data_IF_144326659889
#
_entry.id   IF_144326659889
#
_cell.length_a   1.000
_cell.length_b   1.000
_cell.length_c   1.000
_cell.angle_alpha   90.00
_cell.angle_beta   90.00
_cell.angle_gamma   90.00
#
_symmetry.space_group_name_H-M   'P 1'
#
loop_
_entity.id
_entity.type
_entity.pdbx_description
1 polymer ?
#
# COMPACT_ATOMS: atom_id res chain seq x y z
N UNK A 1 65.16 -29.65 -37.73
CA UNK A 1 64.08 -29.30 -36.81
C UNK A 1 64.23 -29.32 -35.15
N UNK A 2 64.24 -28.27 -34.86
CA UNK A 2 64.14 -27.89 -33.82
C UNK A 2 63.19 -28.03 -32.89
N UNK A 3 62.64 -28.96 -31.59
CA UNK A 3 61.93 -28.64 -31.07
C UNK A 3 62.68 -27.85 -29.87
N UNK A 4 61.51 -26.35 -29.69
CA UNK A 4 61.80 -25.59 -28.70
C UNK A 4 61.75 -26.42 -26.79
N UNK A 5 62.45 -26.90 -26.27
CA UNK A 5 62.63 -27.61 -25.39
C UNK A 5 61.48 -26.51 -24.29
N UNK A 6 60.51 -26.64 -24.05
CA UNK A 6 59.38 -26.38 -23.26
C UNK A 6 60.26 -26.18 -22.05
N UNK A 7 60.44 -24.86 -21.35
CA UNK A 7 61.03 -24.19 -19.81
C UNK A 7 59.85 -24.64 -19.03
N UNK A 8 60.11 -25.07 -18.36
CA UNK A 8 59.41 -26.32 -17.05
C UNK A 8 59.18 -24.84 -16.48
N UNK A 9 57.58 -24.31 -16.31
CA UNK A 9 57.32 -23.33 -14.90
C UNK A 9 57.78 -23.77 -14.03
N UNK A 10 58.82 -23.05 -12.91
CA UNK A 10 59.09 -23.34 -11.66
C UNK A 10 58.01 -23.32 -11.06
N UNK A 11 57.46 -24.49 -10.34
CA UNK A 11 56.50 -24.05 -9.21
C UNK A 11 56.48 -23.86 -8.38
N UNK A 12 55.57 -22.51 -8.00
CA UNK A 12 55.95 -21.24 -6.53
C UNK A 12 55.91 -21.94 -5.79
N UNK A 13 56.62 -21.29 -4.36
CA UNK A 13 55.56 -22.06 -2.99
C UNK A 13 54.43 -21.50 -3.09
N UNK A 14 52.43 -22.14 -2.35
CA UNK A 14 52.45 -21.63 -2.21
C UNK A 14 52.07 -21.03 -1.03
N UNK A 15 51.34 -19.60 -0.54
CA UNK A 15 51.15 -18.85 0.13
C UNK A 15 50.40 -19.73 1.54
N UNK A 16 50.92 -18.84 2.91
CA UNK A 16 51.16 -19.67 3.95
C UNK A 16 49.59 -19.68 4.50
N UNK A 17 48.96 -20.47 5.04
CA UNK A 17 47.57 -19.79 5.86
C UNK A 17 47.24 -18.51 6.38
N UNK A 18 48.53 -18.34 7.41
CA UNK A 18 48.31 -16.54 7.54
C UNK A 18 48.17 -15.30 6.51
N UNK A 19 48.80 -15.84 5.88
CA UNK A 19 48.49 -15.07 4.04
C UNK A 19 47.31 -14.96 3.82
N UNK A 20 46.51 -16.21 3.98
CA UNK A 20 44.96 -16.18 3.84
C UNK A 20 43.76 -15.51 4.69
N UNK A 21 44.41 -15.69 5.73
CA UNK A 21 43.74 -14.95 6.95
C UNK A 21 44.19 -13.31 6.71
N UNK A 22 45.04 -12.86 6.55
CA UNK A 22 45.14 -11.48 5.78
C UNK A 22 44.16 -11.11 4.50
N UNK A 23 44.68 -12.13 3.39
CA UNK A 23 43.89 -11.33 2.29
C UNK A 23 41.98 -11.20 2.77
N UNK A 24 41.44 -12.09 3.52
CA UNK A 24 40.35 -11.89 3.89
C UNK A 24 40.18 -10.66 4.89
N UNK A 25 40.78 -10.69 5.64
CA UNK A 25 41.04 -9.48 6.71
C UNK A 25 40.83 -8.19 6.02
N UNK A 26 41.77 -8.22 4.66
CA UNK A 26 41.80 -6.88 4.07
C UNK A 26 40.58 -6.72 3.20
N UNK A 27 39.80 -7.86 2.83
CA UNK A 27 38.44 -7.89 1.91
C UNK A 27 37.00 -6.97 3.03
N UNK A 28 37.36 -7.80 4.06
CA UNK A 28 36.00 -7.60 5.15
C UNK A 28 36.31 -6.39 5.49
N UNK A 29 37.34 -5.62 5.41
CA UNK A 29 37.56 -4.43 5.59
C UNK A 29 37.64 -3.38 4.79
N UNK A 30 37.67 -3.77 3.58
CA UNK A 30 37.40 -3.05 2.66
C UNK A 30 36.19 -2.05 2.22
N UNK A 31 35.59 -1.42 1.88
CA UNK A 31 34.70 0.14 1.94
C UNK A 31 34.02 -0.63 0.73
N UNK A 32 35.14 -0.88 -0.36
CA UNK A 32 34.71 -1.57 -1.96
C UNK A 32 35.46 -2.83 -2.21
N UNK A 33 34.87 -3.65 -3.35
CA UNK A 33 35.93 -4.57 -3.90
C UNK A 33 37.47 -3.78 -4.52
N UNK A 34 37.55 -4.80 -4.23
CA UNK A 34 39.38 -4.05 -4.51
C UNK A 34 39.92 -5.20 -5.97
N UNK A 35 40.81 -3.95 -6.44
CA UNK A 35 41.38 -5.33 -7.13
C UNK A 35 42.59 -5.96 -7.29
N UNK A 36 42.99 -6.80 -7.72
CA UNK A 36 44.09 -7.76 -7.26
C UNK A 36 45.95 -6.83 -6.71
N UNK A 37 46.12 -5.84 -7.23
CA UNK A 37 47.10 -4.70 -7.15
C UNK A 37 46.82 -4.11 -5.62
N UNK A 38 45.48 -3.71 -5.82
CA UNK A 38 45.08 -3.13 -4.59
C UNK A 38 45.37 -3.93 -3.24
N UNK A 39 44.71 -5.13 -3.67
CA UNK A 39 44.68 -5.89 -2.22
C UNK A 39 46.06 -6.08 -1.77
N UNK A 40 47.18 -6.75 -3.00
CA UNK A 40 48.44 -6.72 -2.53
C UNK A 40 49.37 -5.53 -2.30
N UNK A 41 48.70 -4.37 -1.82
CA UNK A 41 49.57 -3.54 -1.66
C UNK A 41 48.90 -3.00 -0.09
N UNK A 42 47.67 -3.31 0.17
CA UNK A 42 46.89 -3.57 1.65
C UNK A 42 47.47 -4.64 2.38
N UNK A 43 47.92 -6.28 1.67
CA UNK A 43 47.64 -7.03 2.57
C UNK A 43 49.27 -7.17 3.15
N UNK A 44 49.44 -7.15 4.70
CA UNK A 44 50.97 -7.54 5.02
C UNK A 44 51.00 -8.86 4.99
N UNK A 45 51.39 -9.50 3.70
CA UNK A 45 52.38 -10.69 3.79
C UNK A 45 53.39 -11.20 4.29
N UNK A 46 53.63 -12.19 5.01
CA UNK A 46 54.28 -12.68 5.56
C UNK A 46 55.45 -12.93 4.64
N UNK A 47 55.86 -13.17 3.16
CA UNK A 47 56.77 -12.47 1.98
C UNK A 47 55.96 -11.47 0.93
N UNK A 48 56.88 -11.13 0.22
CA UNK A 48 56.58 -10.53 -1.37
C UNK A 48 55.74 -11.58 -2.33
N UNK A 49 54.53 -11.58 -2.57
CA UNK A 49 54.12 -12.25 -2.72
C UNK A 49 53.24 -11.49 -4.22
N UNK A 50 54.28 -12.75 -5.12
CA UNK A 50 53.80 -12.27 -6.91
C UNK A 50 51.50 -12.48 -7.03
N UNK A 51 51.56 -11.26 -8.04
CA UNK A 51 50.11 -11.51 -8.47
C UNK A 51 49.23 -13.04 -8.72
N UNK A 52 50.40 -13.74 -9.45
CA UNK A 52 50.20 -14.83 -9.74
C UNK A 52 49.51 -15.95 -8.37
N UNK A 53 50.47 -15.66 -7.43
CA UNK A 53 50.52 -16.81 -5.66
C UNK A 53 49.15 -15.85 -5.39
N UNK A 54 48.85 -14.88 -5.26
CA UNK A 54 47.46 -14.56 -4.42
C UNK A 54 46.33 -14.43 -5.45
N UNK A 55 46.80 -14.45 -7.37
CA UNK A 55 45.40 -15.36 -7.63
C UNK A 55 44.81 -16.54 -7.87
N UNK A 56 46.18 -17.50 -7.61
CA UNK A 56 45.59 -18.59 -7.17
C UNK A 56 45.04 -18.77 -5.62
N UNK A 57 45.60 -18.16 -4.51
CA UNK A 57 44.44 -17.99 -3.19
C UNK A 57 43.15 -17.60 -3.19
N UNK A 58 43.16 -16.45 -4.05
CA UNK A 58 42.08 -15.75 -4.16
C UNK A 58 40.29 -17.27 -5.03
N UNK A 59 41.59 -17.68 -5.83
CA UNK A 59 40.39 -19.13 -6.65
C UNK A 59 40.02 -20.31 -5.68
N UNK A 60 40.68 -20.16 -4.69
CA UNK A 60 40.71 -21.14 -2.92
C UNK A 60 39.50 -20.55 -2.62
N UNK A 61 39.85 -18.97 -2.39
CA UNK A 61 38.83 -18.45 -1.65
C UNK A 61 36.89 -18.05 -2.01
N UNK A 62 37.21 -17.97 -3.65
CA UNK A 62 36.05 -18.14 -4.13
C UNK A 62 35.36 -19.15 -4.02
N UNK A 63 36.24 -20.66 -4.42
CA UNK A 63 35.73 -21.77 -4.29
C UNK A 63 35.23 -22.53 -3.30
N UNK A 64 35.62 -21.65 -2.07
CA UNK A 64 35.13 -21.65 -0.75
C UNK A 64 33.72 -20.78 -0.14
N UNK A 65 33.47 -20.00 -0.70
CA UNK A 65 32.49 -19.29 -0.82
C UNK A 65 32.34 -17.85 -0.18
N UNK A 66 34.13 -17.57 0.23
CA UNK A 66 34.71 -16.64 1.35
C UNK A 66 34.86 -15.36 0.68
N UNK A 67 35.25 -15.43 -0.80
CA UNK A 67 35.05 -14.23 -1.48
C UNK A 67 34.27 -13.93 -2.67
N UNK A 68 34.25 -13.04 -3.14
CA UNK A 68 33.34 -12.81 -4.32
C UNK A 68 34.13 -12.58 -5.59
N UNK A 69 33.88 -12.69 -6.66
CA UNK A 69 34.72 -12.08 -7.73
C UNK A 69 33.81 -10.89 -8.25
N UNK A 70 34.07 -9.71 -8.36
CA UNK A 70 33.34 -9.00 -8.56
C UNK A 70 33.61 -8.13 -10.44
N UNK A 71 32.65 -7.97 -11.27
CA UNK A 71 32.94 -7.41 -12.41
C UNK A 71 33.81 -6.30 -12.69
N UNK A 72 34.61 -5.95 -13.89
CA UNK A 72 35.57 -5.00 -13.63
C UNK A 72 35.06 -3.68 -13.76
N UNK A 73 35.22 -2.32 -13.48
CA UNK A 73 34.31 -1.21 -13.66
C UNK A 73 34.66 -0.47 -14.88
N UNK A 74 35.56 -1.07 -16.05
CA UNK A 74 34.99 -1.15 -17.42
C UNK A 74 35.25 -2.20 -18.15
N UNK A 75 34.76 -2.54 -19.28
CA UNK A 75 34.97 -3.54 -19.86
C UNK A 75 36.32 -4.13 -20.17
N UNK A 76 37.57 -3.43 -20.56
CA UNK A 76 38.64 -3.60 -20.52
C UNK A 76 39.42 -3.89 -18.96
N UNK A 77 38.94 -3.44 -17.66
CA UNK A 77 39.59 -3.47 -16.92
C UNK A 77 39.31 -5.11 -16.00
N UNK A 78 40.32 -5.00 -15.20
CA UNK A 78 40.68 -6.41 -14.35
C UNK A 78 39.57 -6.74 -12.97
N UNK A 79 39.13 -7.87 -12.74
CA UNK A 79 37.88 -8.29 -12.03
C UNK A 79 38.39 -8.02 -10.53
N UNK A 80 37.55 -7.39 -9.72
CA UNK A 80 38.04 -7.09 -8.48
C UNK A 80 37.58 -8.12 -7.49
N UNK A 81 37.88 -7.83 -6.15
CA UNK A 81 37.23 -8.98 -5.29
C UNK A 81 36.75 -8.07 -3.79
N UNK A 82 35.54 -8.66 -3.02
CA UNK A 82 35.64 -8.46 -1.59
C UNK A 82 34.89 -9.77 -1.28
N UNK A 83 34.15 -9.53 0.10
CA UNK A 83 33.69 -10.71 0.87
C UNK A 83 32.29 -10.56 0.93
N UNK A 84 31.59 -9.61 0.18
CA UNK A 84 30.26 -9.92 -0.04
C UNK A 84 29.89 -9.95 -1.39
N UNK A 85 28.65 -10.84 -1.42
CA UNK A 85 28.34 -10.26 -2.92
C UNK A 85 27.14 -9.17 -3.51
N UNK A 86 27.84 -8.81 -4.03
CA UNK A 86 27.27 -7.47 -4.92
C UNK A 86 25.54 -7.36 -4.81
N UNK A 87 25.17 -8.42 -5.26
CA UNK A 87 23.60 -9.01 -5.33
C UNK A 87 22.67 -8.93 -4.48
N UNK A 88 23.58 -9.93 -3.41
CA UNK A 88 22.43 -9.61 -2.11
C UNK A 88 22.58 -8.52 -1.59
N UNK A 89 23.16 -8.14 -1.45
CA UNK A 89 23.30 -6.57 -0.82
C UNK A 89 23.27 -5.54 -1.14
N UNK A 90 23.23 -6.10 -2.77
CA UNK A 90 22.38 -4.49 -3.49
C UNK A 90 21.31 -4.04 -3.34
N UNK A 91 21.22 -6.03 -4.06
CA UNK A 91 19.10 -5.95 -4.30
C UNK A 91 18.85 -5.47 -3.14
N UNK A 92 18.80 -5.73 -1.87
CA UNK A 92 18.22 -5.85 -0.65
C UNK A 92 18.20 -3.99 -0.07
N UNK A 93 19.55 -3.09 -0.27
CA UNK A 93 19.45 -2.28 -0.32
C UNK A 93 18.57 -0.98 -1.74
N UNK A 94 18.72 -1.54 -2.45
CA UNK A 94 17.86 -0.87 -3.81
C UNK A 94 16.78 -1.15 -3.20
N UNK A 95 15.95 -2.26 -3.43
CA UNK A 95 14.47 -2.88 -3.14
C UNK A 95 14.29 -1.74 -1.47
N UNK A 96 15.05 -1.86 -0.53
CA UNK A 96 14.28 -0.88 0.64
C UNK A 96 14.73 0.39 0.25
N UNK A 97 15.68 1.09 -0.72
CA UNK A 97 15.97 2.38 -0.93
C UNK A 97 14.12 3.04 -2.33
N UNK A 98 13.95 1.97 -2.83
CA UNK A 98 12.88 2.03 -3.85
C UNK A 98 11.48 1.70 -3.10
N UNK A 99 11.18 1.21 -2.22
CA UNK A 99 9.77 0.95 -1.70
C UNK A 99 9.47 1.46 -0.81
N UNK A 100 10.48 1.98 0.19
CA UNK A 100 10.20 3.16 1.13
C UNK A 100 10.03 4.53 0.55
N UNK A 101 10.51 4.60 -1.05
CA UNK A 101 10.40 5.93 -1.20
C UNK A 101 9.01 6.60 -1.37
N UNK A 102 8.50 8.10 -1.06
CA UNK A 102 6.94 8.14 -1.10
C UNK A 102 6.78 8.33 -2.56
N UNK A 103 7.66 8.79 -3.48
CA UNK A 103 7.58 8.84 -5.05
C UNK A 103 8.36 8.10 -6.08
N UNK A 104 8.24 7.64 -7.03
CA UNK A 104 8.95 6.40 -8.14
C UNK A 104 10.22 7.21 -8.51
N UNK A 105 11.36 6.69 -8.69
CA UNK A 105 12.08 7.13 -8.19
C UNK A 105 12.99 6.81 -9.53
N UNK A 106 13.87 7.94 -10.65
CA UNK A 106 14.58 7.38 -11.51
C UNK A 106 15.95 6.88 -11.42
N UNK A 107 16.92 5.84 -11.97
CA UNK A 107 18.20 5.39 -12.31
C UNK A 107 18.77 6.19 -11.11
N UNK A 108 19.15 7.70 -11.77
CA UNK A 108 19.83 8.69 -11.52
C UNK A 108 19.25 9.20 -9.71
N UNK A 109 18.06 9.42 -9.08
CA UNK A 109 17.95 9.41 -7.86
C UNK A 109 18.39 8.43 -7.26
N UNK A 110 17.55 7.06 -7.57
CA UNK A 110 18.89 5.90 -6.71
C UNK A 110 19.90 5.94 -6.38
N UNK A 111 20.82 6.47 -7.52
CA UNK A 111 22.14 6.43 -7.26
C UNK A 111 22.57 7.37 -6.54
N UNK A 112 21.39 8.84 -6.47
CA UNK A 112 21.98 9.95 -5.74
C UNK A 112 21.50 9.24 -4.15
N UNK A 113 20.36 8.77 -3.53
CA UNK A 113 20.12 8.56 -2.51
C UNK A 113 20.72 7.39 -2.09
N UNK A 114 21.54 6.11 -3.04
CA UNK A 114 22.42 5.37 -2.48
C UNK A 114 23.27 5.74 -1.55
N UNK A 115 23.12 5.32 0.12
CA UNK A 115 23.79 5.49 1.12
C UNK A 115 24.79 4.15 1.28
N UNK A 116 25.15 3.50 0.71
CA UNK A 116 26.18 1.96 1.05
C UNK A 116 27.19 2.35 0.76
N UNK A 117 27.86 1.70 1.28
CA UNK A 117 29.93 1.49 1.63
C UNK A 117 30.55 1.74 -0.08
N UNK A 118 29.68 1.13 -0.62
CA UNK A 118 30.22 0.54 -2.15
C UNK A 118 29.51 1.83 -3.56
N UNK A 119 29.80 1.95 -4.28
CA UNK A 119 29.34 3.04 -5.50
C UNK A 119 29.40 1.93 -6.55
N UNK A 120 27.82 2.17 -7.11
CA UNK A 120 27.06 1.49 -8.06
C UNK A 120 27.32 1.89 -9.51
N UNK A 121 27.78 1.00 -10.24
CA UNK A 121 28.20 2.13 -11.51
C UNK A 121 26.52 1.50 -12.83
N UNK A 122 26.40 2.18 -13.42
CA UNK A 122 24.83 2.51 -14.12
C UNK A 122 24.67 1.14 -14.96
N UNK A 123 25.23 0.41 -15.12
CA UNK A 123 25.45 -0.94 -15.60
C UNK A 123 25.09 -1.75 -13.86
N UNK A 124 25.59 -2.14 -13.34
CA UNK A 124 25.68 -2.85 -12.10
C UNK A 124 23.94 -2.29 -11.21
N UNK A 125 24.11 -1.08 -11.51
CA UNK A 125 21.82 -0.62 -10.50
C UNK A 125 21.09 -0.96 -11.61
N UNK A 126 21.58 -1.25 -13.05
CA UNK A 126 20.73 -1.30 -14.20
C UNK A 126 20.37 -2.97 -14.13
N UNK A 127 21.39 -3.79 -14.07
CA UNK A 127 21.41 -4.97 -13.73
C UNK A 127 20.58 -5.69 -12.25
N UNK A 128 20.58 -4.70 -11.19
CA UNK A 128 19.94 -4.68 -10.11
C UNK A 128 18.08 -4.71 -10.16
N UNK A 129 18.13 -3.80 -10.98
CA UNK A 129 16.61 -3.03 -11.10
C UNK A 129 15.82 -3.81 -11.78
N UNK A 130 16.61 -4.71 -12.81
CA UNK A 130 16.25 -6.03 -13.99
C UNK A 130 15.81 -7.00 -12.97
N UNK A 131 16.16 -7.27 -12.05
CA UNK A 131 16.31 -8.42 -11.58
C UNK A 131 15.35 -8.14 -10.37
N UNK A 132 14.69 -6.94 -9.88
CA UNK A 132 13.56 -6.53 -8.84
C UNK A 132 12.31 -6.50 -9.30
N UNK A 133 12.34 -6.64 -11.15
CA UNK A 133 11.61 -5.86 -11.78
C UNK A 133 11.43 -7.92 -11.99
N UNK A 134 12.23 -8.82 -12.15
CA UNK A 134 11.74 -9.58 -12.83
C UNK A 134 10.93 -10.59 -11.58
N UNK A 135 11.50 -10.50 -10.22
CA UNK A 135 11.15 -10.71 -8.96
C UNK A 135 9.94 -9.73 -8.63
N UNK A 136 9.09 -9.12 -9.53
CA UNK A 136 7.77 -8.49 -9.36
C UNK A 136 7.53 -7.37 -8.40
N UNK A 137 9.03 -7.36 -7.22
CA UNK A 137 8.99 -6.35 -5.83
C UNK A 137 9.18 -4.99 -6.28
N UNK A 138 9.76 -4.83 -7.66
CA UNK A 138 9.29 -3.03 -7.66
C UNK A 138 8.80 -3.43 -8.90
N UNK A 139 8.22 -2.06 -9.48
CA UNK A 139 7.30 -2.14 -10.79
C UNK A 139 7.95 -0.73 -11.73
N UNK A 140 7.93 -0.88 -12.92
CA UNK A 140 8.53 0.35 -13.68
C UNK A 140 7.14 1.38 -13.77
N UNK A 141 7.48 2.57 -13.52
CA UNK A 141 6.19 3.43 -13.93
C UNK A 141 6.90 4.38 -14.95
N UNK A 142 5.90 4.80 -16.24
CA UNK A 142 6.28 5.30 -16.71
C UNK A 142 6.59 7.15 -16.43
N UNK A 143 7.43 7.72 -16.79
CA UNK A 143 7.87 8.99 -16.53
C UNK A 143 6.51 9.93 -17.81
N UNK A 144 6.33 10.98 -16.88
CA UNK A 144 4.83 12.04 -17.31
C UNK A 144 4.94 12.43 -18.46
N UNK A 145 6.07 12.28 -19.44
CA UNK A 145 6.28 12.70 -21.00
C UNK A 145 7.84 11.10 -21.68
N UNK A 146 7.36 11.31 -23.11
CA UNK A 146 8.44 10.18 -23.61
C UNK A 146 9.69 10.65 -23.16
N UNK A 147 10.02 11.71 -22.91
CA UNK A 147 11.63 12.07 -22.79
C UNK A 147 11.68 11.52 -21.04
N UNK A 148 10.67 11.96 -19.95
CA UNK A 148 10.69 11.54 -19.02
C UNK A 148 10.95 9.58 -19.14
N UNK A 149 12.41 9.66 -18.86
CA UNK A 149 12.75 8.25 -18.58
C UNK A 149 12.11 7.44 -17.95
N UNK A 150 12.33 6.10 -17.56
CA UNK A 150 11.52 4.93 -16.79
C UNK A 150 12.30 5.32 -15.23
N UNK A 151 11.19 5.23 -14.48
CA UNK A 151 10.50 5.31 -13.20
C UNK A 151 10.78 4.16 -12.41
N UNK A 152 10.80 3.45 -10.79
CA UNK A 152 11.28 2.58 -10.53
C UNK A 152 10.00 2.96 -9.06
N UNK A 153 9.67 1.74 -8.57
CA UNK A 153 8.85 2.18 -7.26
C UNK A 153 8.45 0.88 -6.87
N UNK A 154 8.12 0.40 -5.78
CA UNK A 154 7.46 -0.53 -4.59
C UNK A 154 5.92 -0.73 -4.62
N UNK A 155 5.43 -0.12 -5.48
CA UNK A 155 4.32 -0.04 -6.10
C UNK A 155 3.46 -0.47 -7.14
N UNK A 156 2.70 -0.63 -7.78
CA UNK A 156 2.10 -1.30 -8.83
C UNK A 156 1.81 0.10 -9.45
N UNK A 157 2.01 -0.12 -11.02
CA UNK A 157 1.29 1.47 -12.03
C UNK A 157 0.24 1.63 -11.72
N UNK A 158 -1.02 0.76 -11.13
CA UNK A 158 -2.06 1.34 -10.75
C UNK A 158 -2.15 1.68 -9.73
N UNK A 159 -1.28 1.56 -8.32
CA UNK A 159 -1.45 2.38 -7.73
C UNK A 159 -0.92 3.72 -7.39
N UNK A 160 -0.10 3.85 -8.28
CA UNK A 160 0.14 5.50 -8.85
C UNK A 160 -0.65 5.57 -9.42
N UNK A 161 -1.31 5.13 -10.28
CA UNK A 161 -2.36 6.08 -11.26
C UNK A 161 -3.33 6.67 -10.09
N UNK A 162 -3.64 5.48 -9.53
CA UNK A 162 -5.17 5.82 -9.07
C UNK A 162 -4.49 6.83 -7.61
N UNK A 163 -3.36 6.94 -6.79
CA UNK A 163 -2.77 7.99 -6.30
C UNK A 163 -3.10 9.40 -7.18
N UNK A 164 -2.71 9.27 -8.11
CA UNK A 164 -2.69 10.44 -8.96
C UNK A 164 -3.93 11.05 -9.57
N UNK A 165 -5.03 9.74 -9.86
CA UNK A 165 -6.61 10.35 -9.94
C UNK A 165 -7.18 11.01 -8.86
N UNK A 166 -7.09 10.60 -7.30
CA UNK A 166 -7.52 10.47 -6.33
C UNK A 166 -7.10 11.96 -5.63
N UNK A 167 -5.61 12.35 -6.04
CA UNK A 167 -5.41 13.90 -6.01
C UNK A 167 -5.90 15.06 -7.09
N UNK A 168 -6.35 14.77 -7.99
CA UNK A 168 -6.88 15.33 -9.14
C UNK A 168 -7.85 15.24 -8.64
N UNK A 169 -9.07 14.40 -8.27
CA UNK A 169 -10.24 14.72 -7.97
C UNK A 169 -10.19 15.62 -6.27
N UNK A 170 -9.20 15.22 -5.31
CA UNK A 170 -9.13 15.99 -4.26
C UNK A 170 -8.99 17.62 -4.42
N UNK A 171 -8.17 18.15 -5.50
CA UNK A 171 -7.64 18.91 -5.68
C UNK A 171 -9.22 20.14 -6.54
N UNK A 172 -9.73 19.07 -7.34
CA UNK A 172 -10.63 20.12 -8.23
C UNK A 172 -11.88 19.39 -8.44
N UNK A 173 -12.12 18.87 -7.20
CA UNK A 173 -13.53 18.31 -7.53
C UNK A 173 -14.06 17.26 -8.19
N UNK A 174 -15.47 17.14 -8.86
CA UNK A 174 -15.93 16.38 -10.03
C UNK A 174 -15.45 16.88 -10.93
N UNK A 175 -15.06 15.81 -11.66
CA UNK A 175 -14.60 15.44 -13.06
C UNK A 175 -14.82 14.83 -14.21
N UNK A 176 -15.08 15.02 -15.36
CA UNK A 176 -15.15 14.42 -16.34
C UNK A 176 -14.14 13.39 -16.63
N UNK A 177 -14.86 12.41 -17.35
CA UNK A 177 -13.92 10.95 -17.41
C UNK A 177 -12.48 11.30 -18.46
N UNK A 178 -12.98 12.41 -19.27
CA UNK A 178 -11.35 12.91 -19.73
C UNK A 178 -10.86 13.55 -19.34
N UNK A 179 -11.39 14.99 -18.65
CA UNK A 179 -10.11 15.52 -17.50
C UNK A 179 -9.48 14.28 -16.58
N UNK A 180 -10.02 13.54 -16.21
CA UNK A 180 -9.28 12.53 -15.21
C UNK A 180 -8.28 11.80 -16.14
N UNK A 181 -8.71 11.65 -16.90
CA UNK A 181 -7.41 10.90 -17.69
C UNK A 181 -6.29 11.59 -18.21
N UNK A 182 -6.61 12.51 -18.51
CA UNK A 182 -5.28 13.39 -18.24
C UNK A 182 -4.33 13.62 -17.54
N UNK A 183 -4.66 13.09 -16.38
CA UNK A 183 -3.44 12.79 -14.72
C UNK A 183 -2.91 11.99 -15.74
N UNK A 184 -2.85 11.02 -15.75
CA UNK A 184 -2.42 9.58 -16.21
C UNK A 184 -2.93 9.17 -17.53
N UNK A 185 -2.46 9.87 -18.79
CA UNK A 185 -2.20 9.87 -19.90
C UNK A 185 -1.51 8.73 -20.89
N UNK A 186 -0.35 8.29 -19.82
CA UNK A 186 0.64 7.68 -19.97
C UNK A 186 0.41 5.96 -19.70
N UNK A 187 -0.94 5.99 -19.06
CA UNK A 187 -1.87 4.80 -18.92
C UNK A 187 -2.58 4.48 -20.15
N UNK A 188 -2.57 3.44 -20.30
CA UNK A 188 -3.47 2.58 -22.15
C UNK A 188 -5.16 3.10 -21.08
N UNK A 189 -5.80 2.45 -22.05
CA UNK A 189 -7.41 2.75 -21.86
C UNK A 189 -8.00 1.06 -21.72
N UNK A 190 -7.33 0.25 -21.68
CA UNK A 190 -8.15 -0.63 -20.86
C UNK A 190 -7.76 -0.42 -19.38
N UNK A 191 -6.36 -0.58 -18.69
CA UNK A 191 -6.05 -0.39 -17.81
C UNK A 191 -6.49 1.08 -16.77
N UNK A 192 -6.75 1.72 -17.83
CA UNK A 192 -7.35 3.37 -16.97
C UNK A 192 -8.60 2.80 -17.01
N UNK A 193 -9.32 2.26 -17.98
CA UNK A 193 -10.98 1.48 -17.29
C UNK A 193 -10.83 0.33 -15.54
N UNK A 194 -9.92 0.12 -16.12
CA UNK A 194 -9.33 -1.44 -14.91
C UNK A 194 -9.60 -0.48 -13.63
N UNK A 195 -8.14 0.53 -13.72
CA UNK A 195 -8.10 1.52 -12.47
C UNK A 195 -9.40 1.76 -12.13
N UNK A 196 -10.48 2.49 -12.87
CA UNK A 196 -11.75 2.99 -12.49
C UNK A 196 -12.31 2.31 -11.61
N UNK A 197 -12.48 0.94 -12.14
CA UNK A 197 -13.71 0.44 -11.63
C UNK A 197 -13.20 -0.12 -10.51
N UNK A 198 -11.51 -0.58 -10.16
CA UNK A 198 -10.93 -0.91 -8.49
C UNK A 198 -11.35 0.25 -7.83
N UNK A 199 -11.00 1.05 -8.33
CA UNK A 199 -11.42 2.71 -7.31
C UNK A 199 -12.97 2.82 -6.74
N UNK A 200 -13.85 2.09 -7.91
CA UNK A 200 -15.07 2.54 -7.44
C UNK A 200 -15.79 1.55 -6.44
N UNK A 201 -15.14 0.22 -6.85
CA UNK A 201 -15.25 -1.07 -6.15
C UNK A 201 -14.50 -1.24 -4.20
N UNK A 202 -13.64 -0.04 -4.53
CA UNK A 202 -13.04 0.11 -2.98
C UNK A 202 -14.14 1.80 -2.46
N UNK A 203 -14.76 2.13 -2.91
CA UNK A 203 -15.86 3.42 -2.50
C UNK A 203 -14.40 4.63 -2.27
N UNK A 204 -13.38 4.41 -3.11
CA UNK A 204 -12.82 5.76 -3.33
C UNK A 204 -13.18 6.78 -4.35
N UNK A 205 -13.55 6.48 -5.36
CA UNK A 205 -14.44 7.10 -5.92
C UNK A 205 -15.99 6.81 -6.29
N UNK A 206 -16.73 7.84 -7.08
CA UNK A 206 -18.10 7.80 -7.02
C UNK A 206 -18.29 8.29 -8.69
N UNK A 207 -19.25 7.08 -9.05
CA UNK A 207 -19.43 7.56 -10.43
C UNK A 207 -20.55 8.18 -10.57
N UNK A 208 -21.13 9.74 -10.60
CA UNK A 208 -21.90 10.16 -10.66
C UNK A 208 -22.65 10.20 -11.33
N UNK A 209 -24.25 10.65 -12.21
CA UNK A 209 -24.89 10.07 -13.30
C UNK A 209 -24.92 11.34 -13.78
N UNK A 210 -25.04 11.17 -15.21
CA UNK A 210 -25.17 12.10 -16.11
C UNK A 210 -26.19 12.85 -16.43
N UNK A 211 -25.85 14.31 -15.96
CA UNK A 211 -26.82 15.66 -16.21
C UNK A 211 -27.55 15.86 -17.22
N UNK A 212 -28.65 15.70 -17.56
CA UNK A 212 -28.95 16.25 -19.17
C UNK A 212 -28.62 18.06 -18.94
N UNK A 213 -27.61 18.40 -18.70
CA UNK A 213 -27.37 19.56 -18.71
C UNK A 213 -26.31 20.42 -19.81
N UNK A 214 -27.38 20.17 -21.16
CA UNK A 214 -27.31 20.59 -22.33
C UNK A 214 -26.47 19.47 -23.72
N UNK A 215 -25.95 19.31 -24.32
CA UNK A 215 -26.02 18.79 -25.60
C UNK A 215 -24.83 17.79 -25.48
N UNK A 216 -24.44 17.28 -24.52
CA UNK A 216 -23.41 15.87 -23.62
C UNK A 216 -23.63 15.55 -22.63
N UNK A 217 -24.16 14.49 -22.45
CA UNK A 217 -24.39 13.88 -20.72
C UNK A 217 -23.19 13.58 -20.62
N UNK A 218 -21.91 13.80 -20.31
CA UNK A 218 -21.11 13.29 -19.97
C UNK A 218 -20.99 13.00 -18.48
N UNK A 219 -20.51 11.74 -18.26
CA UNK A 219 -20.11 11.32 -16.96
C UNK A 219 -18.94 11.59 -16.49
N UNK A 220 -19.64 11.87 -14.76
CA UNK A 220 -18.25 12.55 -13.98
C UNK A 220 -18.09 11.91 -12.49
N UNK A 221 -17.00 11.91 -12.04
CA UNK A 221 -16.04 10.92 -11.14
C UNK A 221 -16.02 12.15 -10.16
N UNK A 222 -16.85 11.76 -8.47
CA UNK A 222 -15.91 12.44 -7.57
C UNK A 222 -15.59 11.57 -6.55
N UNK A 223 -14.95 11.70 -5.23
CA UNK A 223 -14.82 11.52 -3.75
C UNK A 223 -15.74 11.16 -3.05
N UNK A 224 -16.69 12.03 -3.20
CA UNK A 224 -18.18 11.91 -2.64
C UNK A 224 -19.21 11.36 -3.30
N UNK A 225 -19.77 10.42 -2.82
CA UNK A 225 -21.63 10.00 -3.26
C UNK A 225 -22.14 11.32 -3.93
N UNK A 226 -22.73 10.91 -5.11
CA UNK A 226 -22.88 12.24 -5.85
C UNK A 226 -24.62 12.77 -4.26
N UNK A 227 -24.82 14.36 -4.00
CA UNK A 227 -25.48 14.47 -3.72
C UNK A 227 -26.86 14.45 -4.72
N UNK A 228 -27.94 13.86 -3.89
CA UNK A 228 -29.00 13.97 -4.87
C UNK A 228 -30.21 15.10 -4.81
N UNK A 229 -29.91 16.23 -4.24
CA UNK A 229 -30.55 17.45 -4.63
C UNK A 229 -30.29 18.19 -5.74
N UNK A 230 -29.21 18.17 -6.30
CA UNK A 230 -29.37 18.84 -8.22
C UNK A 230 -29.83 17.69 -9.39
N UNK A 231 -30.27 16.48 -9.01
CA UNK A 231 -30.72 15.59 -9.77
C UNK A 231 -32.76 16.03 -9.45
N UNK A 232 -33.10 16.19 -8.14
CA UNK A 232 -34.54 16.37 -7.68
C UNK A 232 -34.80 17.41 -7.66
N UNK A 233 -34.06 18.72 -7.85
CA UNK A 233 -34.22 19.94 -8.03
C UNK A 233 -35.51 20.10 -9.17
N UNK A 234 -35.10 19.37 -10.52
CA UNK A 234 -35.73 19.44 -11.94
C UNK A 234 -37.56 18.80 -11.69
N UNK A 235 -37.32 17.53 -10.74
CA UNK A 235 -38.07 16.78 -10.57
C UNK A 235 -39.49 17.07 -9.32
N UNK A 236 -38.91 18.64 -8.22
CA UNK A 236 -39.81 18.95 -7.99
C UNK A 236 -40.43 20.06 -8.02
N UNK A 237 -39.68 20.93 -9.18
CA UNK A 237 -40.44 21.94 -9.72
C UNK A 237 -41.37 21.61 -10.83
N UNK A 238 -41.02 20.59 -11.49
CA UNK A 238 -41.98 19.77 -12.65
C UNK A 238 -43.29 18.87 -11.56
N UNK A 239 -43.38 18.60 -10.72
CA UNK A 239 -44.07 17.57 -9.04
C UNK A 239 -45.43 19.16 -8.72
N UNK A 240 -44.47 19.98 -8.71
CA UNK A 240 -45.20 21.43 -7.67
C UNK A 240 -46.15 21.99 -9.05
N UNK A 241 -45.44 21.87 -10.23
CA UNK A 241 -46.63 22.26 -11.25
C UNK A 241 -47.79 21.21 -11.39
N UNK A 242 -47.25 19.89 -11.31
CA UNK A 242 -48.52 19.00 -11.00
C UNK A 242 -49.08 18.77 -10.20
N UNK A 243 -48.45 19.30 -9.28
CA UNK A 243 -49.36 19.08 -7.55
C UNK A 243 -50.74 20.72 -7.65
N UNK A 244 -49.98 21.53 -8.85
CA UNK A 244 -51.15 22.88 -9.21
C UNK A 244 -52.13 22.72 -9.97
N UNK A 245 -51.91 21.55 -11.50
CA UNK A 245 -52.93 21.76 -11.54
C UNK A 245 -54.14 20.61 -11.19
N UNK A 246 -53.27 19.57 -10.70
CA UNK A 246 -54.73 18.39 -9.64
C UNK A 246 -54.98 18.95 -8.84
N UNK A 247 -54.58 20.11 -7.95
CA UNK A 247 -55.97 21.00 -6.93
C UNK A 247 -56.60 22.00 -7.88
N UNK A 248 -55.96 22.11 -8.52
CA UNK A 248 -57.57 23.09 -9.71
C UNK A 248 -58.01 21.98 -10.23
N UNK A 249 -57.99 20.68 -10.38
CA UNK A 249 -59.14 19.94 -10.73
C UNK A 249 -59.74 19.28 -9.05
N UNK A 250 -59.66 19.74 -8.43
CA UNK A 250 -60.08 19.36 -6.85
C UNK A 250 -59.78 17.74 -6.52
N UNK A 251 -58.38 17.47 -6.67
CA UNK A 251 -57.78 16.17 -6.29
C UNK A 251 -57.97 16.79 -4.85
N UNK A 252 -58.24 15.49 -3.37
CA UNK A 252 -57.81 15.81 -2.73
C UNK A 252 -56.03 15.53 -2.35
N UNK A 253 -56.03 16.46 -1.57
CA UNK A 253 -54.22 16.26 -1.26
C UNK A 253 -54.04 14.71 -0.51
N UNK A 254 -54.88 14.27 -0.02
CA UNK A 254 -54.77 12.56 0.65
C UNK A 254 -54.71 11.60 -0.45
N UNK A 255 -55.43 12.12 -1.81
CA UNK A 255 -55.50 10.98 -2.46
C UNK A 255 -54.16 11.35 -3.36
N UNK A 256 -53.83 12.74 -3.73
CA UNK A 256 -52.49 13.13 -4.23
C UNK A 256 -51.32 12.35 -3.19
N UNK A 257 -51.28 12.19 -2.14
CA UNK A 257 -49.94 11.71 -0.88
C UNK A 257 -50.29 10.33 -1.74
N UNK A 258 -51.19 9.79 -1.34
CA UNK A 258 -51.73 7.93 -1.86
C UNK A 258 -50.82 8.11 -3.10
N UNK A 259 -51.12 7.89 -4.20
CA UNK A 259 -50.96 8.01 -5.18
C UNK A 259 -49.65 8.31 -5.52
N UNK A 260 -49.00 9.33 -4.89
CA UNK A 260 -46.98 9.49 -4.63
C UNK A 260 -46.51 8.72 -3.61
N UNK A 261 -46.79 8.06 -2.61
CA UNK A 261 -46.67 6.90 -1.91
C UNK A 261 -46.66 5.69 -2.71
N UNK A 262 -47.74 5.38 -3.86
CA UNK A 262 -47.75 3.97 -4.34
C UNK A 262 -46.50 4.01 -5.30
N UNK A 263 -46.64 5.62 -6.22
CA UNK A 263 -45.39 5.30 -6.96
C UNK A 263 -44.11 5.35 -6.53
N UNK A 264 -43.80 6.05 -5.81
CA UNK A 264 -42.31 5.74 -5.04
C UNK A 264 -41.66 4.04 -4.16
N UNK A 265 -43.20 3.44 -3.59
CA UNK A 265 -42.68 2.45 -3.37
C UNK A 265 -42.89 1.48 -4.38
N UNK A 266 -43.31 1.75 -5.23
CA UNK A 266 -43.59 0.87 -6.83
C UNK A 266 -42.06 1.08 -7.29
N UNK A 267 -41.63 2.21 -6.99
CA UNK A 267 -40.19 2.17 -7.67
C UNK A 267 -39.15 1.88 -6.55
N UNK A 268 -39.63 0.96 -5.70
CA UNK A 268 -38.93 0.94 -4.97
C UNK A 268 -37.85 1.05 -3.50
N UNK A 269 -38.77 2.44 -3.34
CA UNK A 269 -38.47 3.34 -2.45
C UNK A 269 -39.54 3.23 -1.16
N UNK A 270 -38.79 2.28 -0.54
CA UNK A 270 -40.29 2.45 1.01
C UNK A 270 -40.09 3.79 1.60
N UNK A 271 -41.11 4.30 1.75
CA UNK A 271 -40.99 5.30 2.72
C UNK A 271 -42.07 5.28 3.72
N UNK A 272 -41.14 4.19 4.63
CA UNK A 272 -41.28 3.60 5.91
C UNK A 272 -42.42 4.94 6.63
N UNK A 273 -43.30 3.47 6.99
CA UNK A 273 -44.63 4.22 7.54
C UNK A 273 -43.87 5.25 8.94
N UNK A 274 -44.23 6.79 8.53
CA UNK A 274 -43.53 7.30 9.45
C UNK A 274 -44.86 7.67 10.63
N UNK A 275 -45.69 7.11 10.85
CA UNK A 275 -46.80 6.42 11.77
C UNK A 275 -46.69 5.51 12.63
N UNK A 276 -45.95 6.00 13.91
CA UNK A 276 -45.87 4.94 14.79
C UNK A 276 -45.12 3.87 15.20
N UNK A 277 -43.33 4.93 15.34
CA UNK A 277 -42.57 4.87 16.44
C UNK A 277 -43.03 4.06 17.68
N UNK A 278 -43.94 3.34 18.31
CA UNK A 278 -44.30 2.70 18.80
C UNK A 278 -45.37 1.26 18.77
N UNK A 279 -44.80 0.11 19.02
CA UNK A 279 -45.36 -0.87 19.03
C UNK A 279 -46.17 -1.72 17.72
N UNK A 280 -46.16 -1.96 17.09
CA UNK A 280 -46.48 -3.17 16.00
C UNK A 280 -45.32 -3.38 14.74
N UNK A 281 -44.25 -4.03 15.11
CA UNK A 281 -43.11 -4.67 14.07
C UNK A 281 -42.59 -6.14 14.84
N UNK A 282 -43.35 -6.69 15.30
CA UNK A 282 -42.96 -7.70 16.52
C UNK A 282 -43.32 -8.78 16.14
N UNK A 283 -43.37 -9.31 14.75
CA UNK A 283 -43.54 -10.85 13.73
C UNK A 283 -42.57 -10.57 12.56
N UNK A 284 -41.46 -10.56 11.87
CA UNK A 284 -41.01 -12.13 12.22
C UNK A 284 -39.09 -11.58 12.46
N UNK A 285 -38.58 -11.02 12.78
CA UNK A 285 -37.72 -11.03 13.10
C UNK A 285 -37.20 -11.28 14.71
N UNK A 286 -36.40 -12.49 14.70
CA UNK A 286 -35.93 -13.06 16.30
C UNK A 286 -34.87 -11.76 16.45
N UNK A 287 -35.31 -11.16 17.34
CA UNK A 287 -35.06 -10.33 18.12
C UNK A 287 -33.73 -10.67 18.88
N UNK A 288 -32.76 -10.67 18.74
CA UNK A 288 -31.46 -10.99 19.36
C UNK A 288 -31.26 -10.30 19.94
N UNK A 289 -31.74 -10.27 21.91
CA UNK A 289 -31.42 -9.54 22.49
C UNK A 289 -30.25 -8.41 22.57
N UNK A 290 -31.03 -7.16 22.48
CA UNK A 290 -29.85 -5.92 22.13
C UNK A 290 -28.73 -5.44 23.30
N UNK A 291 -27.23 -6.31 23.63
CA UNK A 291 -27.09 -5.92 24.76
C UNK A 291 -26.12 -4.26 24.70
N UNK A 292 -26.60 -3.91 25.64
CA UNK A 292 -26.13 -2.34 25.73
C UNK A 292 -24.57 -2.14 26.22
N UNK A 293 -23.69 -2.19 25.24
CA UNK A 293 -22.58 -2.15 25.43
C UNK A 293 -21.77 -0.87 26.47
N UNK A 294 -22.34 0.25 26.57
CA UNK A 294 -22.19 1.34 27.21
C UNK A 294 -22.22 1.15 28.77
N UNK A 295 -23.43 0.69 28.67
CA UNK A 295 -23.78 0.12 30.23
C UNK A 295 -23.11 -1.02 31.04
N UNK A 296 -22.82 -1.99 30.33
CA UNK A 296 -21.56 -2.68 30.67
C UNK A 296 -20.44 -2.83 30.64
N UNK A 297 -19.53 -1.54 30.02
CA UNK A 297 -18.34 -0.85 30.27
C UNK A 297 -18.07 0.19 31.51
N UNK A 298 -19.67 0.31 31.91
CA UNK A 298 -19.74 1.15 33.71
C UNK A 298 -19.87 0.21 34.15
N UNK A 299 -20.23 -1.21 34.18
CA UNK A 299 -20.30 -2.32 35.30
C UNK A 299 -19.11 -3.22 35.38
N UNK A 300 -18.49 -3.63 33.67
CA UNK A 300 -17.08 -3.75 34.18
C UNK A 300 -15.75 -2.88 34.72
N UNK A 301 -15.94 -1.34 34.65
CA UNK A 301 -15.25 -0.68 35.32
C UNK A 301 -15.41 0.73 35.81
N UNK A 302 -15.39 1.27 36.78
CA UNK A 302 -16.15 2.34 37.00
C UNK A 302 -14.72 3.67 37.16
N UNK A 303 -14.21 3.00 36.74
CA UNK A 303 -13.10 4.35 35.63
C UNK A 303 -14.11 4.67 34.16
N UNK A 304 -14.58 3.45 33.73
CA UNK A 304 -15.12 4.02 32.37
C UNK A 304 -15.51 5.33 31.87
N UNK A 305 -16.65 5.82 33.00
CA UNK A 305 -16.58 7.27 32.62
C UNK A 305 -16.23 8.32 32.84
N UNK A 306 -14.61 8.04 33.09
CA UNK A 306 -13.28 8.93 33.08
C UNK A 306 -12.69 8.44 31.83
N UNK A 307 -12.88 7.61 30.77
CA UNK A 307 -12.03 7.26 29.64
C UNK A 307 -11.57 6.38 29.97
N UNK A 308 -11.56 5.25 30.74
CA UNK A 308 -11.06 4.37 31.68
C UNK A 308 -10.79 3.26 30.27
N UNK A 309 -9.83 2.46 30.00
CA UNK A 309 -9.72 1.62 28.40
C UNK A 309 -10.49 0.35 28.91
N UNK A 310 -11.67 -0.15 28.54
CA UNK A 310 -12.39 -1.77 28.46
C UNK A 310 -11.36 -2.38 27.59
N UNK A 311 -11.14 -3.83 27.72
CA UNK A 311 -10.37 -4.28 26.36
C UNK A 311 -11.16 -4.87 26.03
N UNK A 312 -11.32 -5.39 25.11
CA UNK A 312 -12.14 -6.04 23.63
C UNK A 312 -12.42 -7.30 23.89
N UNK A 313 -11.47 -8.14 24.92
CA UNK A 313 -11.58 -9.55 25.25
C UNK A 313 -12.78 -9.71 26.25
N UNK A 314 -12.66 -8.58 27.35
CA UNK A 314 -13.17 -8.68 28.63
C UNK A 314 -15.20 -7.89 28.15
N UNK A 315 -14.73 -7.34 27.27
CA UNK A 315 -15.93 -6.49 26.87
C UNK A 315 -16.93 -7.88 26.17
N UNK A 316 -16.14 -8.48 25.41
CA UNK A 316 -16.80 -8.97 24.72
C UNK A 316 -17.47 -10.55 25.32
N UNK A 317 -16.76 -11.20 26.18
CA UNK A 317 -17.34 -12.11 27.36
C UNK A 317 -17.84 -11.79 28.14
N UNK A 318 -18.09 -10.28 28.67
CA UNK A 318 -19.23 -10.00 29.50
C UNK A 318 -20.43 -9.76 28.71
N UNK A 319 -20.35 -9.59 27.27
CA UNK A 319 -21.69 -8.99 26.36
C UNK A 319 -22.13 -10.78 25.71
N UNK A 320 -21.49 -11.43 26.20
CA UNK A 320 -22.03 -12.56 25.57
C UNK A 320 -22.35 -13.10 23.72
N UNK A 321 -21.77 -11.79 23.40
CA UNK A 321 -22.12 -12.03 21.60
C UNK A 321 -21.02 -12.76 20.80
N UNK A 322 -21.52 -13.07 20.00
CA UNK A 322 -20.74 -13.55 18.79
C UNK A 322 -19.58 -12.66 17.99
N UNK A 323 -18.78 -12.81 18.56
CA UNK A 323 -17.90 -12.03 17.45
C UNK A 323 -17.96 -11.20 16.33
N UNK A 324 -18.49 -11.57 15.67
CA UNK A 324 -19.35 -10.71 14.32
C UNK A 324 -20.26 -9.73 14.51
N UNK A 325 -20.93 -9.77 15.52
CA UNK A 325 -22.40 -9.05 15.93
C UNK A 325 -21.43 -7.93 16.89
N UNK A 326 -20.85 -8.21 18.01
CA UNK A 326 -19.46 -7.67 18.64
C UNK A 326 -19.00 -6.62 18.01
N UNK A 327 -18.34 -6.84 17.10
CA UNK A 327 -17.01 -5.90 16.53
C UNK A 327 -18.14 -5.36 15.52
N UNK A 328 -19.69 -5.55 14.78
CA UNK A 328 -20.41 -5.03 14.24
C UNK A 328 -20.54 -3.04 15.46
N UNK A 329 -21.36 -3.61 16.27
CA UNK A 329 -22.07 -2.90 17.15
C UNK A 329 -20.98 -1.80 18.15
N UNK A 330 -19.25 -2.61 18.58
CA UNK A 330 -18.56 -1.57 18.52
C UNK A 330 -18.24 -0.74 17.61
N UNK A 331 -18.21 -0.93 16.68
CA UNK A 331 -17.76 -0.11 15.42
C UNK A 331 -18.68 0.70 15.20
N UNK A 332 -20.11 0.67 15.38
CA UNK A 332 -21.31 1.60 15.10
C UNK A 332 -21.30 2.48 16.26
N UNK A 333 -21.54 1.88 17.29
CA UNK A 333 -21.24 2.95 18.42
C UNK A 333 -20.18 3.56 18.48
N UNK A 334 -18.55 3.79 17.87
CA UNK A 334 -17.68 4.46 17.23
C UNK A 334 -17.95 5.41 16.65
N UNK A 335 -18.88 5.05 15.14
CA UNK A 335 -19.37 6.08 14.75
C UNK A 335 -20.55 7.13 15.43
N UNK A 336 -20.93 6.68 16.41
CA UNK A 336 -22.30 7.68 16.60
C UNK A 336 -20.88 8.12 17.66
N UNK A 337 -19.44 8.37 18.05
CA UNK A 337 -19.56 8.76 19.01
C UNK A 337 -19.39 8.47 20.35
N UNK A 338 -20.30 7.47 20.93
CA UNK A 338 -20.60 7.04 21.77
C UNK A 338 -18.87 6.55 22.41
N UNK A 339 -18.49 5.97 21.63
CA UNK A 339 -17.06 4.87 22.15
C UNK A 339 -15.71 5.98 21.01
N UNK A 340 -14.91 5.12 21.73
CA UNK A 340 -13.66 5.84 21.37
C UNK A 340 -12.67 4.09 21.47
N UNK A 341 -12.66 3.79 19.79
CA UNK A 341 -11.73 2.63 20.13
C UNK A 341 -10.16 2.70 19.71
N UNK A 342 -9.39 2.11 20.56
CA UNK A 342 -7.75 2.46 20.33
C UNK A 342 -7.11 1.04 19.45
N UNK A 343 -6.32 1.86 18.75
CA UNK A 343 -6.45 1.22 17.56
C UNK A 343 -4.92 -0.12 18.23
N UNK A 344 -4.72 -1.02 17.64
CA UNK A 344 -3.85 -1.90 18.06
C UNK A 344 -2.16 -2.01 16.89
N UNK A 345 -1.19 -1.49 17.40
CA UNK A 345 -0.16 -0.84 15.98
C UNK A 345 0.30 -1.86 15.99
N UNK A 346 0.42 -2.99 15.95
CA UNK A 346 1.19 -4.06 15.43
C UNK A 346 0.50 -6.02 15.62
N UNK A 347 -0.95 -5.61 14.81
CA UNK A 347 -1.80 -6.38 15.07
C UNK A 347 -1.38 -7.66 13.94
N UNK A 348 -0.18 -7.39 13.06
CA UNK A 348 0.27 -8.65 12.36
C UNK A 348 1.09 -9.32 13.06
N UNK A 349 1.60 -8.87 14.29
CA UNK A 349 2.81 -9.89 14.85
C UNK A 349 1.79 -10.38 16.11
N UNK A 350 0.81 -10.59 15.74
CA UNK A 350 -0.48 -11.48 16.82
C UNK A 350 -0.59 -12.90 16.27
N UNK A 351 -0.88 -13.67 17.10
CA UNK A 351 -1.21 -15.00 16.45
C UNK A 351 -2.87 -14.86 16.14
N UNK A 352 -3.72 -15.83 15.38
CA UNK A 352 -4.66 -15.82 14.79
C UNK A 352 -5.68 -15.88 16.17
N UNK A 353 -5.81 -16.26 16.75
CA UNK A 353 -5.89 -16.74 18.66
C UNK A 353 -6.08 -15.23 18.90
N UNK A 354 -5.11 -14.96 18.98
CA UNK A 354 -5.18 -13.52 19.71
C UNK A 354 -5.59 -12.16 19.11
N UNK A 355 -5.67 -12.56 17.63
CA UNK A 355 -6.46 -11.21 16.62
C UNK A 355 -7.70 -11.91 16.79
N UNK A 356 -7.99 -12.49 16.76
CA UNK A 356 -9.87 -12.94 17.07
C UNK A 356 -10.41 -12.55 18.93
N UNK A 357 -9.43 -12.19 19.53
CA UNK A 357 -9.65 -11.65 20.73
C UNK A 357 -10.11 -9.86 20.04
N UNK A 358 -9.02 -9.15 19.36
CA UNK A 358 -9.51 -7.93 18.79
C UNK A 358 -10.91 -7.56 18.34
N UNK A 359 -11.09 -6.50 18.37
CA UNK A 359 -12.32 -5.92 17.31
C UNK A 359 -11.95 -5.31 15.89
N UNK A 360 -11.91 -5.78 14.86
CA UNK A 360 -11.94 -6.01 13.66
C UNK A 360 -12.65 -4.99 12.73
N UNK A 361 -12.39 -4.11 11.61
CA UNK A 361 -13.22 -3.72 10.50
C UNK A 361 -13.21 -4.15 9.23
N UNK A 362 -12.64 -5.33 9.18
CA UNK A 362 -12.27 -6.42 8.27
C UNK A 362 -11.69 -5.80 7.28
N UNK A 363 -10.69 -4.80 7.23
CA UNK A 363 -9.82 -3.75 6.30
C UNK A 363 -8.74 -3.68 6.80
N UNK A 364 -8.39 -4.99 8.08
CA UNK A 364 -7.35 -5.08 8.32
C UNK A 364 -6.98 -4.27 9.92
N UNK A 365 -8.31 -3.34 10.43
CA UNK A 365 -7.74 -2.51 11.64
C UNK A 365 -7.65 -3.25 12.79
N UNK A 366 -7.42 -3.33 13.75
CA UNK A 366 -7.35 -3.89 15.25
C UNK A 366 -7.06 -3.16 16.02
N UNK A 367 -8.38 -3.24 16.94
CA UNK A 367 -8.89 -2.25 17.91
C UNK A 367 -8.70 -3.43 19.27
N UNK A 368 -7.68 -2.68 20.10
CA UNK A 368 -7.51 -3.61 21.30
C UNK A 368 -8.53 -3.62 22.88
N UNK A 369 -9.20 -1.82 22.40
CA UNK A 369 -10.32 -1.92 23.55
C UNK A 369 -10.60 -0.56 23.39
N UNK A 370 -11.85 -0.33 23.90
CA UNK A 370 -12.73 0.48 23.74
C UNK A 370 -12.73 1.77 25.47
N UNK A 371 -12.99 2.98 25.21
CA UNK A 371 -13.42 4.05 26.21
C UNK A 371 -14.70 4.89 25.80
N UNK A 372 -14.90 5.55 27.08
CA UNK A 372 -16.37 6.44 26.95
C UNK A 372 -15.56 7.57 26.11
N UNK A 373 -16.48 8.31 25.55
CA UNK A 373 -16.00 9.51 25.02
C UNK A 373 -16.56 10.70 26.40
N UNK A 374 -15.58 11.28 26.86
CA UNK A 374 -15.82 12.20 28.12
C UNK A 374 -15.90 13.16 27.44
N UNK A 375 -17.07 14.00 28.01
CA UNK A 375 -17.92 15.21 27.01
C UNK A 375 -18.98 15.56 26.02
N UNK A 376 -20.11 14.52 26.31
CA UNK A 376 -21.39 14.67 26.01
C UNK A 376 -21.89 14.26 27.08
N UNK A 377 -22.14 15.90 28.20
CA UNK A 377 -23.19 15.95 29.04
C UNK A 377 -24.35 16.01 28.15
N UNK A 378 -25.24 15.14 28.20
CA UNK A 378 -26.61 15.60 27.41
C UNK A 378 -27.30 16.55 27.97
#
# INVERSE_FOLDING_TARGET
>A
MGKAAGKQKAELPALAEPDRHEVLRVLRQSAEPLELVKLLKQAVMSRPAKAVEVEVLLGSLLSAGLAVEWPAKTAAGKPRFWDRDLRAAGLGAVRDLVCSAAVPLSAKDIKKLWKCSFKLTDTELLALLRELLADGTIFEIPGKSVVGGVRYWGRDVLQFAGASVLEELRQRGTLPTAKLRASVKWLDDVRYAELLDRLAAQNLIFRHPAMKAGKSAQLLWGIAPPSPEPWLKPIREQLCEVVRQLRAASVSATDLRRAAVDMLESAGISLGATTGSTAASAAAAVSVPSVDLVRLMRQLDAGADRGALVTARVLRGAAGLPKKQFDELALQLSRAGRIVLHRHDFASSLSVVERDELVTDGEGQYFVGMALRTGQVQ
#
